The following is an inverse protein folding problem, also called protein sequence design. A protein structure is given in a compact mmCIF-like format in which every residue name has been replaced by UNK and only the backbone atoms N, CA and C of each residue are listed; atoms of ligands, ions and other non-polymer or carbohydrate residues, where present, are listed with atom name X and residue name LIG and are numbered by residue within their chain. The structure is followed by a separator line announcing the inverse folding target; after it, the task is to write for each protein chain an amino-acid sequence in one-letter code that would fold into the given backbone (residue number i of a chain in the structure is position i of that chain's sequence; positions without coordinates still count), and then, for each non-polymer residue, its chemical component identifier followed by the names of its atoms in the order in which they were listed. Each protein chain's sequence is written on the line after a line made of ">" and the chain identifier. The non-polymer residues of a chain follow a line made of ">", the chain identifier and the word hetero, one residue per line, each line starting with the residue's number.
data_IF_155637905605
#
_entry.id   IF_155637905605
#
_cell.length_a   1.000
_cell.length_b   1.000
_cell.length_c   1.000
_cell.angle_alpha   90.00
_cell.angle_beta   90.00
_cell.angle_gamma   90.00
#
_symmetry.space_group_name_H-M   'P 1'
#
loop_
_entity.id
_entity.type
_entity.pdbx_description
1 polymer ?
#
# COMPACT_ATOMS: atom_id res chain seq x y z
N UNK A 1 -6.39 6.30 12.86
CA UNK A 1 -5.66 5.59 12.37
C UNK A 1 -6.09 4.83 13.80
N UNK A 2 -7.33 3.11 13.57
CA UNK A 2 -7.49 2.57 14.65
C UNK A 2 -6.60 1.27 14.77
N UNK A 3 -6.43 0.89 16.33
CA UNK A 3 -5.44 -0.21 16.22
C UNK A 3 -4.94 -0.93 14.86
N UNK A 4 -6.36 -1.67 14.63
CA UNK A 4 -6.54 -2.60 13.59
C UNK A 4 -5.64 -2.15 12.46
N UNK A 5 -6.29 -0.71 11.93
CA UNK A 5 -5.53 -0.71 10.58
C UNK A 5 -4.45 -0.14 10.94
N UNK A 6 -3.45 0.10 11.88
CA UNK A 6 -2.32 0.48 11.90
C UNK A 6 -1.55 -1.03 12.35
N UNK A 7 -2.06 -2.07 12.58
CA UNK A 7 -1.29 -3.64 12.70
C UNK A 7 -1.65 -4.18 11.01
N UNK A 8 -2.37 -3.09 9.86
CA UNK A 8 -2.72 -3.67 8.71
C UNK A 8 -1.64 -2.59 8.12
N UNK A 9 -1.98 -1.30 8.37
CA UNK A 9 -0.75 -0.78 7.74
C UNK A 9 0.77 -1.29 7.80
N UNK A 10 1.01 -1.94 9.16
CA UNK A 10 2.40 -2.37 9.21
C UNK A 10 2.79 -3.70 8.75
N UNK A 11 1.51 -4.47 8.55
CA UNK A 11 1.91 -5.50 8.00
C UNK A 11 2.00 -5.57 5.99
N UNK A 12 1.24 -4.29 5.85
CA UNK A 12 1.42 -3.93 4.51
C UNK A 12 2.83 -3.25 4.20
N UNK A 13 3.13 -2.39 5.47
CA UNK A 13 4.63 -1.80 4.93
C UNK A 13 5.87 -3.11 4.97
N UNK A 14 5.56 -4.02 5.65
CA UNK A 14 6.70 -4.93 5.84
C UNK A 14 6.92 -5.73 4.41
N UNK A 15 5.66 -6.64 4.20
CA UNK A 15 5.81 -6.66 2.92
C UNK A 15 6.56 -6.11 1.61
N UNK A 16 5.69 -4.87 1.49
CA UNK A 16 6.59 -3.85 0.37
C UNK A 16 7.97 -3.67 0.96
N UNK A 17 8.42 -3.71 2.20
CA UNK A 17 9.73 -3.41 2.63
C UNK A 17 10.47 -4.48 1.79
N UNK A 18 10.40 -5.59 2.00
CA UNK A 18 10.48 -7.21 1.68
C UNK A 18 10.86 -6.88 0.27
N UNK A 19 10.04 -6.74 -0.64
CA UNK A 19 9.46 -6.16 -2.37
C UNK A 19 11.15 -5.42 -2.25
N UNK A 20 10.76 -4.49 -1.97
CA UNK A 20 11.67 -2.82 -2.10
C UNK A 20 12.93 -3.05 -2.46
N UNK A 21 13.01 -4.26 -1.13
CA UNK A 21 15.10 -4.77 -0.80
C UNK A 21 15.23 -5.79 -1.47
N UNK A 22 14.25 -6.31 -2.03
CA UNK A 22 14.84 -7.84 -3.33
C UNK A 22 15.13 -9.36 -2.45
N UNK A 23 13.99 -9.11 -1.16
CA UNK A 23 14.37 -9.79 -0.03
C UNK A 23 13.44 -11.09 -0.52
N UNK A 24 13.11 -11.76 -1.35
CA UNK A 24 12.13 -12.80 -1.62
C UNK A 24 12.07 -13.64 -0.63
N UNK A 25 13.13 -14.18 0.28
CA UNK A 25 12.84 -15.51 1.59
C UNK A 25 12.25 -14.36 2.12
N UNK A 26 12.09 -13.11 2.89
CA UNK A 26 10.99 -12.47 3.53
C UNK A 26 9.75 -12.15 3.39
N UNK A 27 9.84 -11.47 2.14
CA UNK A 27 8.37 -11.92 1.19
C UNK A 27 7.77 -12.81 1.38
N UNK A 28 8.41 -14.17 1.33
CA UNK A 28 7.62 -15.37 0.95
C UNK A 28 6.98 -15.59 2.45
N UNK A 29 8.11 -15.49 3.22
CA UNK A 29 7.91 -15.73 4.83
C UNK A 29 6.61 -14.91 5.03
N UNK A 30 6.58 -13.93 4.96
CA UNK A 30 5.19 -12.76 5.24
C UNK A 30 3.84 -13.40 4.88
N UNK A 31 3.97 -13.56 3.43
CA UNK A 31 3.21 -14.07 2.83
C UNK A 31 2.76 -15.19 2.95
N UNK A 32 3.66 -16.15 3.29
CA UNK A 32 2.92 -18.18 4.12
C UNK A 32 2.38 -17.51 5.60
N UNK A 33 2.67 -16.46 6.08
CA UNK A 33 2.20 -16.50 7.21
C UNK A 33 0.37 -15.80 7.44
N UNK A 34 0.16 -15.25 6.68
CA UNK A 34 -0.76 -14.09 5.64
C UNK A 34 -1.95 -15.52 5.68
N UNK A 35 -1.10 -16.42 4.60
CA UNK A 35 -1.72 -17.47 4.01
C UNK A 35 -2.68 -18.80 5.48
N UNK A 36 -1.54 -18.62 6.33
CA UNK A 36 -2.11 -19.66 7.66
C UNK A 36 -2.73 -19.12 8.51
N UNK A 37 -3.56 -17.77 8.40
CA UNK A 37 -4.02 -17.10 8.70
C UNK A 37 -5.33 -16.75 8.46
N UNK A 38 -5.33 -16.95 7.22
CA UNK A 38 -6.34 -16.70 6.62
C UNK A 38 -6.67 -15.12 5.79
N UNK A 39 -5.61 -14.83 6.41
CA UNK A 39 -5.24 -12.78 6.12
C UNK A 39 -5.11 -12.25 5.15
N UNK A 40 -4.69 -13.55 3.83
CA UNK A 40 -4.88 -12.91 2.47
C UNK A 40 -5.67 -11.72 1.97
N UNK A 41 -6.91 -11.49 2.18
CA UNK A 41 -7.81 -10.42 1.66
C UNK A 41 -7.58 -9.12 2.57
N UNK A 42 -7.09 -9.11 3.62
CA UNK A 42 -6.39 -8.26 4.70
C UNK A 42 -5.51 -7.75 3.97
N UNK A 43 -4.49 -8.07 3.34
CA UNK A 43 -3.55 -7.30 3.01
C UNK A 43 -3.95 -6.42 1.87
N UNK A 44 -5.05 -6.74 1.29
CA UNK A 44 -5.31 -5.75 0.48
C UNK A 44 -5.75 -3.91 1.35
N UNK A 45 -6.58 -4.27 2.26
CA UNK A 45 -6.39 -3.06 3.40
C UNK A 45 -4.71 -2.42 3.59
N UNK A 46 -3.97 -3.18 4.05
CA UNK A 46 -2.74 -3.32 4.37
C UNK A 46 -1.81 -2.45 3.07
N UNK A 47 -2.14 -2.80 2.03
CA UNK A 47 -1.16 -2.15 0.74
C UNK A 47 -2.21 -0.87 0.85
N UNK A 48 -3.69 -0.76 0.56
CA UNK A 48 -4.34 0.58 0.65
C UNK A 48 -4.03 1.75 2.04
N UNK A 49 -3.55 1.12 3.08
CA UNK A 49 -2.97 2.33 4.27
C UNK A 49 -1.51 2.96 3.63
N UNK A 50 -1.16 1.63 3.45
CA UNK A 50 0.56 2.32 2.92
C UNK A 50 0.34 3.53 1.52
N UNK A 51 -0.71 3.31 0.57
CA UNK A 51 -0.65 3.92 -0.28
C UNK A 51 -1.63 5.58 0.13
N UNK A 52 -2.80 5.51 1.23
CA UNK A 52 -3.01 6.43 1.68
C UNK A 52 -2.37 7.40 2.66
N UNK A 53 -0.78 6.69 3.36
CA UNK A 53 -0.27 7.56 3.63
C UNK A 53 0.54 8.41 2.80
N UNK A 54 1.07 7.36 2.05
CA UNK A 54 2.13 7.72 0.91
C UNK A 54 1.70 9.04 0.37
N UNK A 55 0.86 9.03 -0.42
CA UNK A 55 -0.59 10.04 -0.75
C UNK A 55 -0.89 11.08 -0.13
N UNK A 56 -1.04 10.92 1.10
CA UNK A 56 -1.27 12.19 2.04
C UNK A 56 -0.01 13.01 2.51
N UNK A 57 0.84 12.40 2.48
CA UNK A 57 2.56 12.74 2.02
C UNK A 57 2.52 13.65 1.04
N UNK A 58 2.47 13.15 0.08
CA UNK A 58 2.42 13.43 -1.31
C UNK A 58 1.76 14.84 -1.96
N UNK A 59 0.54 14.85 -1.06
CA UNK A 59 -0.45 16.03 -1.38
C UNK A 59 -0.31 16.97 -0.26
N UNK A 60 -0.04 16.51 0.58
CA UNK A 60 0.64 17.80 1.95
C UNK A 60 2.10 18.38 1.08
N UNK A 61 3.01 17.62 0.71
CA UNK A 61 4.19 18.41 0.16
C UNK A 61 4.05 19.37 -1.37
N UNK A 62 2.94 18.71 -1.90
CA UNK A 62 2.97 19.63 -3.41
C UNK A 62 1.72 20.41 -2.91
N UNK A 63 1.21 20.88 -2.07
CA UNK A 63 -0.26 21.42 -1.78
C UNK A 63 -1.24 21.27 -2.60
N UNK A 64 -1.44 20.54 -2.55
CA UNK A 64 -2.68 19.82 -3.71
C UNK A 64 -3.69 18.83 -2.51
N UNK A 65 -5.16 18.78 -3.13
CA UNK A 65 -5.98 17.74 -3.13
C UNK A 65 -5.46 16.40 -3.00
N UNK A 66 -6.50 15.49 -2.11
CA UNK A 66 -5.57 14.20 -1.78
C UNK A 66 -6.16 12.93 -2.97
N UNK A 67 -7.27 13.76 -3.71
CA UNK A 67 -7.50 13.08 -4.63
C UNK A 67 -6.83 12.99 -5.99
N UNK A 68 -6.64 14.54 -5.81
CA UNK A 68 -5.50 14.67 -7.16
C UNK A 68 -4.16 14.52 -7.24
N UNK A 69 -3.91 13.96 -6.14
CA UNK A 69 -2.58 13.78 -5.67
C UNK A 69 -2.76 11.85 -5.69
N UNK A 70 -3.12 11.32 -5.20
CA UNK A 70 -3.80 9.84 -5.71
C UNK A 70 -3.93 9.77 -7.34
N UNK A 71 -4.81 10.38 -8.47
CA UNK A 71 -5.01 10.17 -9.68
C UNK A 71 -3.52 10.38 -10.38
N UNK A 72 -2.83 11.02 -9.73
CA UNK A 72 -1.15 11.50 -10.16
C UNK A 72 -0.36 10.43 -10.18
N UNK A 73 -1.04 9.58 -9.46
CA UNK A 73 -0.16 8.15 -9.17
C UNK A 73 -0.21 7.64 -10.49
N UNK A 74 1.34 7.04 -10.95
CA UNK A 74 1.58 6.27 -12.20
C UNK A 74 1.65 5.04 -11.83
N UNK A 75 0.96 3.61 -12.40
CA UNK A 75 1.37 2.03 -11.70
C UNK A 75 2.87 1.96 -12.20
N UNK A 76 3.60 1.06 -11.17
CA UNK A 76 4.59 0.86 -11.96
C UNK A 76 4.58 -0.30 -12.29
N UNK A 77 4.88 -0.65 -13.87
CA UNK A 77 5.54 -1.82 -14.73
C UNK A 77 5.54 -2.93 -13.53
N UNK A 78 5.52 -4.09 -14.20
CA UNK A 78 6.05 -4.96 -13.12
C UNK A 78 6.15 -5.45 -11.85
N UNK A 79 5.53 -4.49 -11.31
CA UNK A 79 5.43 -4.84 -9.72
C UNK A 79 4.16 -6.02 -9.92
N UNK A 80 4.29 -7.03 -9.06
CA UNK A 80 3.80 -8.50 -8.64
C UNK A 80 4.17 -8.49 -7.60
N UNK A 81 3.57 -9.03 -6.63
CA UNK A 81 3.63 -9.65 -5.39
C UNK A 81 3.11 -11.07 -5.61
N UNK A 82 2.21 -11.89 -6.39
CA UNK A 82 1.72 -13.08 -6.50
C UNK A 82 1.44 -12.96 -7.76
N UNK A 83 2.63 -13.94 -8.36
CA UNK A 83 2.95 -14.10 -9.74
C UNK A 83 2.24 -15.04 -11.09
N UNK A 84 1.50 -16.09 -10.44
CA UNK A 84 -0.01 -16.84 -10.67
C UNK A 84 -1.14 -16.19 -10.37
N UNK A 85 -1.63 -14.95 -10.31
CA UNK A 85 -3.05 -14.29 -9.98
C UNK A 85 -2.78 -13.09 -11.06
N UNK A 86 -3.88 -12.64 -11.45
CA UNK A 86 -3.61 -11.72 -12.32
C UNK A 86 -3.47 -10.21 -11.87
N UNK A 87 -2.95 -9.25 -12.82
CA UNK A 87 -2.76 -7.86 -12.06
C UNK A 87 -3.82 -6.83 -11.41
N UNK A 88 -5.21 -7.77 -11.63
CA UNK A 88 -6.04 -6.68 -10.59
C UNK A 88 -6.33 -5.53 -11.73
N UNK A 89 -7.39 -4.39 -11.67
CA UNK A 89 -7.76 -3.42 -11.68
C UNK A 89 -7.26 -2.19 -10.88
N UNK A 90 -6.30 -1.38 -11.81
CA UNK A 90 -5.60 -0.08 -11.31
C UNK A 90 -6.85 1.08 -10.96
N UNK A 91 -8.12 1.00 -11.90
CA UNK A 91 -8.98 2.19 -11.41
C UNK A 91 -9.70 1.39 -10.47
N UNK A 92 -9.75 0.31 -10.19
CA UNK A 92 -10.55 -0.52 -9.35
C UNK A 92 -9.79 -0.08 -7.86
N UNK A 93 -8.74 -0.21 -7.66
CA UNK A 93 -8.07 0.08 -6.45
C UNK A 93 -7.78 1.18 -6.00
N UNK A 94 -7.68 2.30 -7.11
CA UNK A 94 -7.75 4.27 -6.76
C UNK A 94 -8.85 3.79 -6.53
N UNK A 95 -10.34 3.23 -7.00
CA UNK A 95 -11.58 3.71 -6.48
C UNK A 95 -11.91 3.31 -5.30
N UNK A 96 -10.94 2.17 -4.76
CA UNK A 96 -11.06 2.28 -3.33
C UNK A 96 -10.63 2.67 -2.02
N UNK A 97 -8.92 3.09 -2.90
CA UNK A 97 -8.26 4.27 -1.55
C UNK A 97 -8.91 5.46 -1.77
N UNK A 98 -9.91 5.73 -2.99
CA UNK A 98 -10.93 7.04 -2.86
C UNK A 98 -11.66 6.66 -1.48
N UNK A 99 -12.14 5.76 -1.92
CA UNK A 99 -13.38 5.29 -0.65
C UNK A 99 -13.03 4.89 0.81
N UNK A 100 -11.83 3.97 0.91
CA UNK A 100 -11.59 4.40 2.00
C UNK A 100 -11.28 5.60 2.90
N UNK A 101 -10.59 6.34 2.30
CA UNK A 101 -10.48 7.76 2.74
C UNK A 101 -11.33 8.68 2.59
N UNK A 102 -12.78 8.18 2.08
CA UNK A 102 -13.93 9.03 2.39
C UNK A 102 -15.12 8.60 3.96
N UNK A 103 -14.88 7.52 3.30
CA UNK A 103 -15.86 6.41 4.59
C UNK A 103 -15.84 4.51 4.58
N UNK A 104 -15.57 4.18 5.67
CA UNK A 104 -15.64 2.63 5.67
C UNK A 104 -16.73 1.80 4.89
N UNK A 105 -17.84 2.56 4.76
CA UNK A 105 -18.88 2.03 4.46
C UNK A 105 -18.75 1.77 2.62
N UNK A 106 -18.90 2.90 2.24
CA UNK A 106 -18.36 3.18 1.06
C UNK A 106 -17.16 2.24 0.23
N UNK A 107 -16.16 1.95 1.12
CA UNK A 107 -15.16 1.14 0.70
C UNK A 107 -15.51 -0.30 0.52
N UNK A 108 -16.94 -0.79 1.77
CA UNK A 108 -16.95 -2.21 1.69
C UNK A 108 -17.77 -2.52 0.24
N UNK A 109 -18.46 -1.65 -0.51
CA UNK A 109 -19.43 -1.67 -1.25
C UNK A 109 -18.42 -1.66 -2.74
N UNK A 110 -17.46 -1.29 -2.78
CA UNK A 110 -16.12 -1.22 -3.68
C UNK A 110 -15.21 -2.66 -3.84
N UNK A 111 -15.07 -3.03 -2.58
CA UNK A 111 -14.41 -4.07 -1.91
C UNK A 111 -15.23 -5.81 -2.44
N UNK A 112 -16.39 -5.78 -2.83
CA UNK A 112 -17.86 -6.59 -2.89
C UNK A 112 -17.48 -6.47 -4.42
N UNK A 113 -17.22 -5.79 -5.39
CA UNK A 113 -17.16 -5.75 -6.87
C UNK A 113 -15.50 -6.16 -7.36
N UNK A 114 -14.37 -6.45 -6.52
CA UNK A 114 -13.52 -6.69 -6.79
C UNK A 114 -12.94 -8.46 -6.88
N UNK A 115 -12.45 -8.88 -7.86
CA UNK A 115 -11.51 -10.27 -7.56
C UNK A 115 -10.46 -10.24 -6.67
N UNK A 116 -10.42 -11.09 -5.35
CA UNK A 116 -9.97 -10.38 -4.38
C UNK A 116 -8.46 -11.20 -4.49
N UNK A 117 -8.09 -12.33 -5.35
CA UNK A 117 -6.66 -12.69 -5.61
C UNK A 117 -6.47 -11.14 -6.57
N UNK A 118 -6.99 -10.72 -7.65
CA UNK A 118 -6.20 -9.66 -8.37
C UNK A 118 -6.52 -8.36 -7.79
N UNK A 119 -7.18 -8.18 -6.82
CA UNK A 119 -7.07 -6.66 -5.86
C UNK A 119 -5.58 -6.81 -5.06
N UNK A 120 -5.12 -8.36 -4.85
CA UNK A 120 -3.77 -8.20 -3.77
C UNK A 120 -2.72 -7.68 -4.57
N UNK A 121 -2.84 -7.86 -5.70
CA UNK A 121 -1.73 -7.18 -7.06
C UNK A 121 -1.91 -6.16 -7.21
N UNK A 122 -3.24 -5.67 -7.50
CA UNK A 122 -3.10 -3.85 -7.81
C UNK A 122 -3.20 -2.91 -6.63
N UNK A 123 -3.54 -3.72 -5.31
CA UNK A 123 -3.53 -2.45 -4.16
C UNK A 123 -1.99 -2.41 -4.03
N UNK A 124 -0.77 -3.87 -4.19
CA UNK A 124 0.61 -3.76 -3.45
C UNK A 124 0.74 -3.01 -5.04
N UNK A 125 1.03 -3.01 -5.71
CA UNK A 125 1.07 -2.13 -7.05
C UNK A 125 0.96 -0.62 -6.42
N UNK A 126 -0.28 -0.16 -6.23
CA UNK A 126 -0.72 1.33 -5.73
C UNK A 126 0.68 1.63 -4.42
N UNK A 127 0.33 0.64 -3.44
CA UNK A 127 1.13 0.84 -2.27
C UNK A 127 2.74 1.94 -2.97
N UNK A 128 3.59 0.10 -3.75
CA UNK A 128 4.70 0.95 -3.96
C UNK A 128 4.95 1.53 -5.41
N UNK A 129 3.79 2.44 -5.68
CA UNK A 129 3.58 3.43 -6.87
C UNK A 129 3.44 4.75 -5.91
N UNK A 130 3.06 4.54 -5.14
CA UNK A 130 3.11 5.68 -4.19
C UNK A 130 3.66 5.92 -3.50
N UNK A 131 4.49 5.02 -2.23
CA UNK A 131 6.05 5.82 -2.16
C UNK A 131 7.07 5.57 -3.10
N UNK A 132 7.28 5.11 -4.20
CA UNK A 132 8.07 5.78 -5.23
C UNK A 132 7.66 7.07 -5.86
N UNK A 133 6.43 7.45 -5.94
CA UNK A 133 6.15 9.00 -6.03
C UNK A 133 6.56 9.68 -4.93
N UNK A 134 6.72 9.41 -3.69
CA UNK A 134 7.01 9.96 -2.46
C UNK A 134 7.97 10.14 -2.25
N UNK A 135 9.18 9.36 -3.00
CA UNK A 135 10.50 9.42 -3.03
C UNK A 135 10.98 10.61 -4.08
N UNK A 136 10.13 11.26 -4.67
CA UNK A 136 10.33 12.57 -5.94
C UNK A 136 9.82 13.18 -5.09
N UNK A 137 9.09 13.23 -3.73
CA UNK A 137 9.00 15.09 -3.03
C UNK A 137 10.26 15.19 -2.96
N UNK A 138 10.44 16.96 -3.04
CA UNK A 138 11.49 17.42 -2.23
C UNK A 138 12.29 17.42 -0.88
N UNK A 139 11.26 16.76 0.00
CA UNK A 139 11.69 16.16 1.19
C UNK A 139 12.27 15.04 1.49
N UNK A 140 11.74 13.96 0.21
CA UNK A 140 12.22 12.75 -0.02
C UNK A 140 13.25 12.44 -0.90
N UNK A 141 13.98 13.54 -1.28
CA UNK A 141 14.31 12.72 -3.20
C UNK A 141 16.01 12.04 -2.49
N UNK A 142 16.39 12.30 -1.46
CA UNK A 142 17.42 11.69 -1.26
C UNK A 142 17.14 10.50 -0.58
N UNK A 143 16.03 9.77 -0.71
CA UNK A 143 15.58 8.43 0.27
C UNK A 143 15.10 7.56 -0.92
N UNK A 144 15.49 6.42 -1.09
CA UNK A 144 15.25 5.68 -1.99
C UNK A 144 13.65 4.58 -1.63
N UNK A 145 12.66 4.48 -2.41
CA UNK A 145 11.11 4.00 -1.91
C UNK A 145 11.47 2.92 -0.90
N UNK A 146 13.01 2.08 -0.94
CA UNK A 146 12.92 1.19 0.62
C UNK A 146 13.38 2.00 2.01
N UNK A 147 13.84 2.61 1.40
CA UNK A 147 14.59 3.32 3.26
C UNK A 147 13.06 4.43 3.12
N UNK A 148 12.11 4.79 2.57
CA UNK A 148 10.90 5.87 2.70
C UNK A 148 10.10 4.54 3.70
N UNK A 149 9.92 3.42 3.13
CA UNK A 149 9.35 2.06 3.86
C UNK A 149 9.69 2.06 5.13
N UNK A 150 11.29 1.53 5.16
CA UNK A 150 11.71 1.82 6.73
C UNK A 150 11.82 2.35 7.62
N UNK A 151 11.52 4.07 7.18
CA UNK A 151 10.80 5.05 7.55
C UNK A 151 9.66 5.36 8.70
N UNK A 152 8.78 4.16 7.87
CA UNK A 152 7.26 4.47 8.38
C UNK A 152 7.20 3.36 9.23
N UNK A 153 8.29 2.19 9.34
CA UNK A 153 8.48 0.93 9.78
C UNK A 153 8.77 1.59 11.31
N UNK A 154 9.90 2.68 11.18
CA UNK A 154 10.63 2.95 12.24
C UNK A 154 9.51 3.79 13.25
N UNK A 155 8.86 4.77 12.58
CA UNK A 155 7.68 5.67 13.26
C UNK A 155 6.60 4.86 13.56
N UNK A 156 6.17 3.28 13.05
CA UNK A 156 5.15 2.74 13.51
C UNK A 156 5.57 2.00 15.19
N UNK A 157 6.90 1.62 15.00
CA UNK A 157 7.40 0.61 16.10
C UNK A 157 7.63 1.91 17.07
N UNK A 158 7.73 3.16 16.89
CA UNK A 158 8.44 3.90 17.84
C UNK A 158 7.42 4.47 18.83
N UNK A 159 6.14 4.23 18.13
CA UNK A 159 4.14 4.82 18.50
C UNK A 159 4.14 3.33 19.77
N UNK A 160 4.38 2.57 19.62
CA UNK A 160 4.30 1.77 19.98
C UNK A 160 5.02 1.07 21.57
N UNK A 161 6.12 1.50 21.51
CA UNK A 161 7.03 1.61 22.51
C UNK A 161 6.54 2.86 23.87
#
# INVERSE_FOLDING_TARGET
>A
MTPEEAERFEEGLRITAAHLHGDAAEEERLLEAAVDRDEMPRLVEGFVYVALTATEMIAQARGIPFQQALQNLTPQPGVILIPDVGEGSWEGVVTLASAVKRSHEEARQVAHGMDIPGAINASFQLGVSALTAMSRVPQFRHMSPAQIVDMFIEGVEAGHA
#
